data_IF_225129385031
#
_entry.id   IF_225129385031
#
_cell.length_a   1.000
_cell.length_b   1.000
_cell.length_c   1.000
_cell.angle_alpha   90.00
_cell.angle_beta   90.00
_cell.angle_gamma   90.00
#
_symmetry.space_group_name_H-M   'P 1'
#
loop_
_entity.id
_entity.type
_entity.pdbx_description
1 polymer ?
#
# COMPACT_ATOMS: atom_id res chain seq x y z
N UNK A 1 -1.22 -7.04 1.19
CA UNK A 1 -0.82 -7.97 -0.03
C UNK A 1 -1.14 -7.84 -1.38
N UNK A 2 -1.25 -7.22 -2.00
CA UNK A 2 -0.38 -6.81 -3.38
C UNK A 2 0.93 -6.59 -3.61
N UNK A 3 1.87 -6.04 -2.53
CA UNK A 3 2.66 -5.16 -2.49
C UNK A 3 3.90 -6.65 -2.84
N UNK A 4 3.17 -8.08 -1.76
CA UNK A 4 4.10 -9.08 -1.46
C UNK A 4 3.89 -10.11 -2.91
N UNK A 5 2.85 -10.34 -3.23
CA UNK A 5 2.54 -11.16 -4.26
C UNK A 5 3.51 -11.04 -5.29
N UNK A 6 3.27 -9.29 -5.84
CA UNK A 6 4.01 -8.93 -6.99
C UNK A 6 5.65 -9.05 -6.72
N UNK A 7 6.06 -8.82 -5.65
CA UNK A 7 7.40 -9.03 -5.65
C UNK A 7 7.92 -10.05 -5.11
N UNK A 8 7.14 -11.32 -5.06
CA UNK A 8 7.80 -12.66 -5.04
C UNK A 8 7.17 -13.24 -6.62
N UNK A 9 6.46 -12.63 -7.53
CA UNK A 9 5.84 -12.88 -8.74
C UNK A 9 7.47 -12.47 -9.03
N UNK A 10 7.89 -11.29 -9.33
CA UNK A 10 9.04 -9.98 -9.50
C UNK A 10 10.58 -11.17 -9.30
N UNK A 11 10.61 -11.65 -7.92
CA UNK A 11 11.59 -12.73 -7.22
C UNK A 11 11.47 -14.00 -8.69
N UNK A 12 10.69 -14.33 -8.34
CA UNK A 12 10.23 -15.69 -9.05
C UNK A 12 10.63 -15.84 -10.66
N UNK A 13 9.91 -14.77 -11.48
CA UNK A 13 10.64 -14.99 -12.57
C UNK A 13 11.91 -14.30 -12.96
N UNK A 14 12.50 -13.25 -11.98
CA UNK A 14 13.80 -12.90 -11.70
C UNK A 14 14.81 -14.53 -12.22
N UNK A 15 14.58 -15.08 -11.64
CA UNK A 15 15.54 -16.40 -11.55
C UNK A 15 14.45 -17.44 -13.00
N UNK A 16 13.59 -17.28 -13.43
CA UNK A 16 13.31 -18.39 -14.60
C UNK A 16 13.96 -17.24 -15.60
N UNK A 17 13.86 -15.77 -15.78
CA UNK A 17 14.20 -15.07 -17.38
C UNK A 17 15.77 -14.82 -16.50
N UNK A 18 16.72 -15.53 -15.60
CA UNK A 18 17.62 -14.51 -15.22
C UNK A 18 18.64 -13.92 -16.54
N UNK A 19 18.95 -15.01 -17.33
CA UNK A 19 19.27 -14.46 -18.73
C UNK A 19 19.32 -13.74 -19.51
N UNK A 20 17.57 -13.47 -19.65
CA UNK A 20 16.93 -12.31 -20.21
C UNK A 20 17.19 -10.90 -19.52
N UNK A 21 17.30 -10.66 -18.55
CA UNK A 21 17.48 -10.15 -17.44
C UNK A 21 18.79 -9.32 -17.44
N UNK A 22 19.65 -10.32 -17.33
CA UNK A 22 21.22 -10.02 -17.20
C UNK A 22 21.72 -9.18 -18.76
N UNK A 23 21.04 -10.08 -20.05
CA UNK A 23 21.41 -9.48 -21.16
C UNK A 23 20.44 -7.75 -20.99
N UNK A 24 19.39 -7.63 -20.64
CA UNK A 24 18.95 -6.29 -20.80
C UNK A 24 19.60 -5.22 -19.53
N UNK A 25 20.39 -5.68 -18.41
CA UNK A 25 21.30 -4.75 -17.75
C UNK A 25 21.89 -4.38 -18.22
N UNK A 26 23.23 -5.50 -19.19
CA UNK A 26 24.09 -5.47 -19.98
C UNK A 26 23.66 -4.15 -21.35
N UNK A 27 22.72 -4.25 -21.91
CA UNK A 27 22.28 -3.07 -22.97
C UNK A 27 22.40 -1.84 -22.22
N UNK A 28 22.53 -2.05 -21.09
CA UNK A 28 21.90 -0.16 -20.25
C UNK A 28 23.79 -0.24 -19.87
N UNK A 29 24.56 -0.94 -19.69
CA UNK A 29 26.21 -1.13 -19.00
C UNK A 29 27.18 -1.25 -20.16
N UNK A 30 26.62 -1.01 -21.16
CA UNK A 30 27.59 -2.13 -22.24
C UNK A 30 28.98 -1.76 -22.09
N UNK A 31 29.44 -0.16 -21.77
CA UNK A 31 30.45 0.15 -21.16
C UNK A 31 31.78 -0.65 -20.05
N UNK A 32 31.11 -1.10 -18.98
CA UNK A 32 31.46 -1.73 -18.10
C UNK A 32 31.52 -2.49 -17.29
N UNK A 33 31.76 -3.89 -19.00
CA UNK A 33 31.83 -4.82 -18.94
C UNK A 33 31.09 -6.17 -18.25
N UNK A 34 31.19 -7.30 -18.90
CA UNK A 34 30.06 -8.70 -18.57
C UNK A 34 30.05 -9.17 -17.21
N UNK A 35 31.07 -8.51 -16.56
CA UNK A 35 30.95 -9.18 -14.88
C UNK A 35 30.05 -8.41 -14.35
N UNK A 36 29.86 -7.08 -14.14
CA UNK A 36 29.13 -6.19 -13.88
C UNK A 36 27.45 -6.45 -13.61
N UNK A 37 26.79 -6.61 -14.98
CA UNK A 37 25.68 -6.80 -14.90
C UNK A 37 25.55 -8.38 -14.31
N UNK A 38 25.88 -8.92 -13.86
CA UNK A 38 25.81 -10.04 -12.92
C UNK A 38 25.87 -9.35 -11.42
N UNK A 39 26.33 -8.55 -10.68
CA UNK A 39 26.57 -7.97 -10.09
C UNK A 39 25.50 -7.21 -9.46
N UNK A 40 25.24 -6.23 -10.61
CA UNK A 40 24.33 -5.57 -9.91
C UNK A 40 23.26 -6.38 -10.31
N UNK A 41 22.78 -7.57 -11.14
CA UNK A 41 21.01 -8.09 -11.60
C UNK A 41 20.70 -9.03 -9.70
N UNK A 42 22.17 -9.01 -8.72
CA UNK A 42 22.29 -9.86 -7.81
C UNK A 42 21.53 -8.88 -6.59
N UNK A 43 21.93 -7.52 -6.96
CA UNK A 43 21.94 -6.25 -6.18
C UNK A 43 21.02 -6.21 -6.19
N UNK A 44 20.42 -5.82 -7.35
CA UNK A 44 19.01 -5.47 -7.56
C UNK A 44 17.75 -6.51 -6.94
N UNK A 45 17.85 -7.97 -6.97
CA UNK A 45 17.03 -9.23 -5.91
C UNK A 45 17.62 -8.99 -5.27
N UNK A 46 18.61 -8.94 -4.21
CA UNK A 46 18.76 -8.55 -2.60
C UNK A 46 18.13 -7.64 -2.27
N UNK A 47 18.07 -6.07 -3.48
CA UNK A 47 16.82 -4.99 -2.59
C UNK A 47 15.28 -5.28 -3.06
N UNK A 48 14.94 -6.13 -3.97
CA UNK A 48 13.59 -6.51 -4.26
C UNK A 48 13.16 -7.21 -3.31
N UNK A 49 14.20 -8.21 -2.56
CA UNK A 49 13.76 -8.85 -1.58
C UNK A 49 13.61 -8.73 -0.41
N UNK A 50 14.49 -7.74 0.05
CA UNK A 50 14.10 -6.62 1.28
C UNK A 50 13.09 -5.79 1.14
N UNK A 51 12.26 -5.48 0.10
CA UNK A 51 11.40 -4.51 -0.21
C UNK A 51 9.87 -5.43 0.14
N UNK A 52 10.16 -6.80 -0.26
CA UNK A 52 9.23 -7.84 -0.18
C UNK A 52 9.13 -8.33 1.22
N UNK A 53 10.30 -8.54 1.79
CA UNK A 53 10.56 -8.76 3.38
C UNK A 53 9.53 -7.69 4.45
N UNK A 54 10.13 -6.22 3.62
CA UNK A 54 9.41 -5.01 4.66
C UNK A 54 7.55 -4.77 4.51
N UNK A 55 7.67 -5.10 3.34
CA UNK A 55 5.96 -5.41 3.23
C UNK A 55 5.20 -6.58 3.90
N UNK A 56 6.15 -7.87 3.91
CA UNK A 56 5.47 -8.73 4.48
C UNK A 56 5.72 -8.25 5.98
N UNK A 57 6.53 -7.90 6.42
CA UNK A 57 6.75 -7.10 7.88
C UNK A 57 5.55 -6.42 8.33
N UNK A 58 5.46 -5.55 7.53
CA UNK A 58 4.10 -4.55 7.75
C UNK A 58 2.83 -5.26 8.03
N UNK A 59 2.69 -6.45 7.61
CA UNK A 59 1.35 -7.31 7.48
C UNK A 59 1.41 -7.68 8.70
N UNK A 60 2.54 -8.48 8.93
CA UNK A 60 2.83 -9.30 10.47
C UNK A 60 2.85 -8.65 11.42
N UNK A 61 3.39 -7.71 11.58
CA UNK A 61 3.45 -6.25 13.23
C UNK A 61 2.44 -5.53 12.84
N UNK A 62 1.93 -5.46 11.88
CA UNK A 62 0.70 -4.55 11.64
C UNK A 62 1.09 -3.13 11.83
N UNK A 63 1.72 -2.79 11.04
CA UNK A 63 2.87 -1.77 11.13
C UNK A 63 2.90 -1.05 9.54
N UNK A 64 1.06 0.25 9.70
CA UNK A 64 1.52 -0.25 7.93
C UNK A 64 2.52 1.47 8.12
N UNK A 65 3.29 2.01 9.07
CA UNK A 65 3.91 2.79 7.91
C UNK A 65 5.15 1.80 7.37
N UNK A 66 5.39 0.87 7.75
CA UNK A 66 6.69 -0.25 7.06
C UNK A 66 5.97 -0.61 5.48
N UNK A 67 4.96 -0.06 5.07
CA UNK A 67 4.64 -0.35 3.35
C UNK A 67 4.72 0.91 3.03
N UNK A 68 5.19 2.09 3.56
CA UNK A 68 5.88 3.04 2.41
C UNK A 68 7.40 3.18 2.27
N UNK A 69 8.32 2.81 2.80
CA UNK A 69 9.72 2.24 2.62
C UNK A 69 9.30 0.94 1.40
N UNK A 70 8.51 -0.03 1.10
CA UNK A 70 8.28 -0.79 0.21
C UNK A 70 7.42 -0.33 -0.82
N UNK A 71 6.69 0.58 -0.99
CA UNK A 71 6.17 0.96 -2.01
C UNK A 71 7.13 2.58 -2.71
N UNK A 72 7.38 2.99 -1.85
CA UNK A 72 8.83 4.18 -2.70
C UNK A 72 9.84 3.58 -3.34
N UNK A 73 10.38 2.38 -2.66
CA UNK A 73 11.36 1.13 -3.37
C UNK A 73 10.68 1.06 -5.00
N UNK A 74 9.72 -0.17 -4.87
CA UNK A 74 8.90 -0.25 -6.15
C UNK A 74 8.77 1.06 -7.14
N UNK A 75 8.15 2.29 -6.57
CA UNK A 75 7.93 3.54 -7.47
C UNK A 75 9.70 3.88 -7.92
N UNK A 76 10.44 3.72 -7.08
CA UNK A 76 12.14 4.47 -7.57
C UNK A 76 12.62 3.56 -8.68
N UNK A 77 12.12 1.99 -7.96
CA UNK A 77 12.61 1.01 -9.54
C UNK A 77 12.14 1.62 -10.75
N UNK A 78 10.78 1.77 -11.08
CA UNK A 78 9.99 1.91 -11.76
C UNK A 78 11.06 3.51 -12.88
N UNK A 79 11.27 4.37 -11.39
CA UNK A 79 11.23 5.75 -11.93
C UNK A 79 12.92 5.54 -12.51
N UNK A 80 13.60 4.61 -12.06
CA UNK A 80 15.35 4.31 -12.60
C UNK A 80 14.84 4.16 -13.89
N UNK A 81 13.93 2.49 -14.53
CA UNK A 81 14.03 2.08 -15.64
C UNK A 81 13.97 3.67 -16.15
N UNK A 82 12.71 4.23 -16.28
CA UNK A 82 12.72 5.23 -17.02
C UNK A 82 13.77 6.22 -17.45
N UNK A 83 14.40 6.84 -16.30
CA UNK A 83 15.21 7.48 -16.59
C UNK A 83 16.72 6.89 -17.12
N UNK A 84 16.87 5.68 -16.99
CA UNK A 84 18.05 5.10 -18.06
C UNK A 84 17.39 4.53 -19.50
N UNK A 85 16.14 4.65 -19.18
CA UNK A 85 16.22 4.80 -21.36
C UNK A 85 15.79 5.63 -22.02
N UNK A 86 15.77 6.97 -21.29
CA UNK A 86 15.68 8.49 -21.77
C UNK A 86 17.25 8.49 -22.16
N UNK A 87 18.06 8.35 -20.95
CA UNK A 87 19.67 8.82 -21.30
C UNK A 87 20.23 7.55 -22.50
N UNK A 88 19.63 6.38 -22.14
CA UNK A 88 20.17 5.61 -23.65
C UNK A 88 19.51 5.30 -24.97
N UNK A 89 18.47 6.35 -24.50
CA UNK A 89 17.68 6.59 -25.76
C UNK A 89 16.47 5.40 -26.48
N UNK A 90 16.13 4.49 -25.23
CA UNK A 90 15.71 3.62 -25.55
C UNK A 90 13.95 3.75 -25.50
N UNK A 91 13.70 4.36 -26.63
CA UNK A 91 12.15 4.95 -26.08
C UNK A 91 11.23 3.70 -26.36
N UNK A 92 11.46 2.56 -27.06
CA UNK A 92 10.95 1.00 -26.90
C UNK A 92 10.77 0.57 -25.58
N UNK A 93 12.15 0.86 -24.59
CA UNK A 93 11.93 0.62 -23.54
C UNK A 93 11.18 1.16 -22.47
N UNK A 94 10.86 2.71 -22.55
CA UNK A 94 10.41 4.09 -21.93
C UNK A 94 9.14 3.72 -22.09
N UNK A 95 8.82 3.37 -23.05
CA UNK A 95 6.47 2.87 -23.50
C UNK A 95 6.63 0.96 -22.91
N UNK A 96 7.69 0.59 -22.30
CA UNK A 96 7.43 -0.98 -22.25
C UNK A 96 7.20 -0.63 -20.41
N UNK A 97 8.12 0.26 -19.70
CA UNK A 97 8.52 0.50 -18.78
C UNK A 97 7.22 1.46 -18.24
N UNK A 98 6.32 2.40 -19.05
CA UNK A 98 5.74 3.05 -18.83
C UNK A 98 4.28 2.17 -18.54
N UNK A 99 3.80 0.93 -19.49
CA UNK A 99 3.41 0.56 -19.22
C UNK A 99 2.93 -0.55 -17.97
N UNK A 100 4.01 -0.87 -17.83
CA UNK A 100 4.52 -1.51 -16.63
C UNK A 100 4.14 -0.76 -15.19
N UNK A 101 4.39 0.29 -14.99
CA UNK A 101 4.24 1.00 -14.06
C UNK A 101 2.30 1.74 -14.48
N UNK A 102 2.03 1.91 -15.33
CA UNK A 102 0.26 2.07 -15.38
C UNK A 102 -0.11 0.87 -14.85
N UNK A 103 0.15 -0.62 -15.11
CA UNK A 103 -0.61 -1.66 -15.17
C UNK A 103 -0.04 -2.34 -13.40
N UNK A 104 0.89 -1.80 -12.87
CA UNK A 104 1.11 -2.08 -11.30
C UNK A 104 0.30 -0.90 -10.32
N UNK A 105 0.18 0.78 -10.96
CA UNK A 105 -0.81 1.52 -10.44
C UNK A 105 -2.28 0.82 -10.18
N UNK A 106 -2.70 0.43 -11.20
CA UNK A 106 -3.87 0.17 -11.50
C UNK A 106 -4.16 -1.33 -10.99
N UNK A 107 -3.52 -2.04 -10.94
CA UNK A 107 -3.63 -3.51 -9.68
C UNK A 107 -3.41 -2.72 -8.47
N UNK A 108 -2.61 -2.07 -7.96
CA UNK A 108 -2.49 -1.60 -6.77
C UNK A 108 -4.29 -0.61 -6.06
N UNK A 109 -4.48 -0.27 -7.04
CA UNK A 109 -5.34 0.50 -7.18
C UNK A 109 -6.94 -0.62 -6.74
N UNK A 110 -6.90 -1.05 -7.67
CA UNK A 110 -7.67 -2.38 -7.38
C UNK A 110 -7.79 -3.17 -6.48
N UNK A 111 -6.73 -3.93 -6.00
CA UNK A 111 -6.51 -4.03 -4.81
C UNK A 111 -6.84 -3.80 -3.44
N UNK A 112 -6.41 -2.16 -3.23
CA UNK A 112 -7.07 -1.41 -2.04
C UNK A 112 -7.91 -1.05 -2.06
N UNK A 113 -8.51 -0.78 -3.54
CA UNK A 113 -10.01 -0.92 -3.19
C UNK A 113 -11.27 -1.91 -2.71
N UNK A 114 -10.65 -3.48 -3.66
CA UNK A 114 -11.51 -4.49 -3.32
C UNK A 114 -11.00 -4.87 -1.62
N UNK A 115 -9.92 -4.00 -1.31
CA UNK A 115 -9.73 -4.25 -0.03
C UNK A 115 -10.53 -3.57 1.04
N UNK A 116 -10.55 -2.71 1.23
CA UNK A 116 -11.24 -1.85 1.21
C UNK A 116 -13.05 -2.16 1.50
N UNK A 117 -13.37 -2.19 0.48
CA UNK A 117 -15.14 -3.07 0.51
C UNK A 117 -15.02 -4.38 1.16
N UNK A 118 -13.71 -5.19 0.96
CA UNK A 118 -14.27 -6.33 1.91
C UNK A 118 -14.14 -6.14 3.43
N UNK A 119 -13.60 -5.53 3.77
CA UNK A 119 -13.17 -4.91 5.00
C UNK A 119 -14.98 -4.42 5.74
N UNK A 120 -14.91 -3.29 4.79
CA UNK A 120 -16.66 -2.51 5.40
C UNK A 120 -18.14 -3.87 4.83
N UNK A 121 -17.69 -4.79 4.34
CA UNK A 121 -18.61 -6.00 4.20
C UNK A 121 -18.51 -7.04 5.50
N UNK A 122 -17.12 -7.47 6.30
CA UNK A 122 -16.59 -7.69 7.11
C UNK A 122 -17.28 -6.94 8.56
N UNK A 123 -17.06 -5.77 8.47
CA UNK A 123 -17.63 -5.08 9.55
C UNK A 123 -19.02 -5.24 9.77
N UNK A 124 -20.05 -4.74 8.52
CA UNK A 124 -21.59 -4.63 8.43
C UNK A 124 -21.71 -6.55 8.83
N UNK A 125 -20.82 -7.23 8.86
CA UNK A 125 -21.38 -8.55 9.09
C UNK A 125 -21.07 -8.97 10.61
N UNK A 126 -20.37 -8.21 11.02
CA UNK A 126 -19.59 -8.55 12.62
C UNK A 126 -20.36 -7.89 13.70
N UNK A 127 -21.39 -7.04 13.12
CA UNK A 127 -21.95 -5.85 14.18
C UNK A 127 -23.44 -7.12 14.68
N UNK A 128 -23.16 -7.53 16.14
CA UNK A 128 -24.10 -8.16 16.72
C UNK A 128 -25.28 -7.10 16.85
N UNK A 129 -26.85 -7.70 16.93
CA UNK A 129 -27.67 -7.10 17.49
C UNK A 129 -27.47 -7.16 19.02
N UNK A 130 -26.27 -6.41 19.64
CA UNK A 130 -25.97 -6.58 21.16
C UNK A 130 -26.09 -5.19 21.57
N UNK A 131 -26.80 -4.40 22.58
CA UNK A 131 -26.52 -3.02 22.76
C UNK A 131 -25.92 -3.32 24.01
N UNK A 132 -25.32 -3.37 23.93
CA UNK A 132 -24.29 -3.98 25.03
C UNK A 132 -22.73 -3.87 25.01
N UNK A 133 -22.20 -3.66 23.92
CA UNK A 133 -20.77 -3.55 23.57
C UNK A 133 -20.52 -2.14 23.63
N UNK A 134 -20.57 -1.47 24.35
CA UNK A 134 -19.87 -0.61 25.09
C UNK A 134 -18.69 -0.10 24.70
N UNK A 135 -17.79 0.31 24.39
CA UNK A 135 -16.12 0.33 24.82
C UNK A 135 -15.04 -0.19 23.92
N UNK A 136 -15.03 -1.17 23.42
CA UNK A 136 -13.94 -2.41 23.47
C UNK A 136 -13.28 -1.84 21.81
N UNK A 137 -13.89 -1.36 20.94
CA UNK A 137 -13.09 -1.00 19.70
C UNK A 137 -12.71 0.50 19.00
N UNK A 138 -13.26 1.91 19.87
CA UNK A 138 -12.86 2.74 19.37
C UNK A 138 -11.17 3.34 19.19
N UNK A 139 -10.74 3.65 18.51
CA UNK A 139 -9.57 4.28 19.04
C UNK A 139 -9.56 5.65 19.34
N UNK A 140 -8.60 5.80 20.24
CA UNK A 140 -8.79 7.42 21.57
C UNK A 140 -8.92 8.49 21.09
N UNK A 141 -8.77 8.71 19.27
CA UNK A 141 -9.30 9.38 18.96
C UNK A 141 -11.14 9.67 18.80
N UNK A 142 -11.61 8.63 18.35
CA UNK A 142 -13.04 8.16 18.16
C UNK A 142 -13.63 8.59 19.38
N UNK A 143 -12.79 7.83 20.41
CA UNK A 143 -13.23 8.39 22.13
C UNK A 143 -13.44 9.51 22.79
N UNK A 144 -12.44 10.38 22.51
CA UNK A 144 -12.43 11.82 22.24
C UNK A 144 -13.79 12.47 21.48
N UNK A 145 -14.12 12.24 20.20
CA UNK A 145 -15.01 12.59 19.11
C UNK A 145 -16.17 12.30 19.60
N UNK A 146 -16.80 11.14 20.52
CA UNK A 146 -17.63 10.66 21.31
C UNK A 146 -18.10 11.43 22.34
N UNK A 147 -16.91 11.71 22.98
CA UNK A 147 -17.07 12.64 24.59
C UNK A 147 -17.74 14.03 24.20
N UNK A 148 -16.70 14.54 23.08
CA UNK A 148 -17.20 15.75 22.10
C UNK A 148 -18.79 15.81 21.96
N UNK A 149 -19.14 15.18 21.17
CA UNK A 149 -20.81 15.13 21.08
C UNK A 149 -21.80 14.75 22.14
N UNK A 150 -21.09 13.68 23.54
CA UNK A 150 -22.13 13.74 24.31
C UNK A 150 -21.57 14.79 25.21
N UNK A 151 -21.04 15.86 25.46
CA UNK A 151 -20.50 16.87 26.55
C UNK A 151 -21.68 18.10 25.82
N UNK A 152 -22.75 17.95 24.23
CA UNK A 152 -23.77 18.68 23.55
C UNK A 152 -24.80 18.41 24.50
N UNK A 153 -25.20 19.24 25.51
CA UNK A 153 -26.40 19.20 27.01
C UNK A 153 -27.18 18.82 25.49
N UNK A 154 -28.46 17.95 25.58
CA UNK A 154 -29.34 17.58 25.25
C UNK A 154 -30.34 17.99 26.08
N UNK A 155 -30.12 19.22 26.91
CA UNK A 155 -30.81 20.67 27.20
C UNK A 155 -31.87 21.57 26.11
N UNK A 156 -31.60 20.92 24.91
CA UNK A 156 -32.68 22.31 24.02
C UNK A 156 -34.10 21.12 23.69
N UNK A 157 -34.31 20.12 23.69
CA UNK A 157 -35.63 19.48 23.85
C UNK A 157 -36.47 19.07 24.90
N UNK A 158 -36.72 19.42 26.06
CA UNK A 158 -37.55 19.58 27.07
C UNK A 158 -38.58 20.31 26.89
N UNK A 159 -39.82 20.05 27.06
CA UNK A 159 -40.89 21.39 27.01
C UNK A 159 -40.98 21.95 28.21
N UNK A 160 -41.12 22.99 28.07
CA UNK A 160 -40.99 24.24 29.14
C UNK A 160 -42.14 23.89 29.98
N UNK A 161 -41.67 23.70 31.02
CA UNK A 161 -43.13 24.60 32.42
C UNK A 161 -43.86 25.17 32.08
N UNK A 162 -44.97 24.97 32.01
CA UNK A 162 -46.15 25.55 32.31
C UNK A 162 -46.13 26.51 33.67
N UNK A 163 -46.77 27.93 34.01
CA UNK A 163 -46.61 28.57 34.33
C UNK A 163 -48.23 27.89 35.36
N UNK A 164 -47.91 27.16 36.57
CA UNK A 164 -49.01 27.16 37.34
C UNK A 164 -49.67 28.54 37.85
N UNK A 165 -51.40 28.57 37.29
CA UNK A 165 -52.27 29.17 38.04
C UNK A 165 -52.45 29.08 39.35
N UNK A 166 -52.05 29.96 40.36
CA UNK A 166 -52.75 30.21 41.50
C UNK A 166 -54.13 30.75 41.03
N UNK A 167 -54.65 30.38 42.25
CA UNK A 167 -56.77 30.53 42.07
C UNK A 167 -56.26 32.21 42.03
#
# INVERSE_FOLDING_TARGET
MFLIAYGVTGLATGVLLWTDRRDEIEGYFASVGSGAATGVLVLVKAVEAALVLAAAAGVALRRDMLFVPALAGWMAGFAMFGVLDVFTARWGGLAEHLVYLAGFVLLLFLSYGLSAKAQLAGAAREAPDDPSAGSRGLTRTQEFALQAINRIPTGLTGPRPRPGRHD
#
